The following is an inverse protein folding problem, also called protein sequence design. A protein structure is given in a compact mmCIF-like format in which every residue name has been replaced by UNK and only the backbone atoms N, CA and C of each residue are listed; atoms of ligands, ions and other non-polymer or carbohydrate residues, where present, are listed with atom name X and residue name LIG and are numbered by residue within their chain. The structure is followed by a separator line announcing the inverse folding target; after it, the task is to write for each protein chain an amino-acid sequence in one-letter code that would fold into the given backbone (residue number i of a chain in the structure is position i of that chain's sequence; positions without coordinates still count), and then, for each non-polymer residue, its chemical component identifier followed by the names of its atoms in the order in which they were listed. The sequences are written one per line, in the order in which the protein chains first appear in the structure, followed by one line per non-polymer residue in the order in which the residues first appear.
data_IF_071949384772
#
_entry.id   IF_071949384772
#
_cell.length_a   1.000
_cell.length_b   1.000
_cell.length_c   1.000
_cell.angle_alpha   90.00
_cell.angle_beta   90.00
_cell.angle_gamma   90.00
#
_symmetry.space_group_name_H-M   'P 1'
#
loop_
_entity.id
_entity.type
_entity.pdbx_description
1 polymer ?
#
# COMPACT_ATOMS: atom_id res chain seq x y z
N UNK A 1 -41.98 -42.61 -45.07
CA UNK A 1 -42.45 -42.13 -46.26
C UNK A 1 -42.41 -40.72 -46.23
N UNK A 2 -42.68 -40.52 -46.85
CA UNK A 2 -42.46 -39.25 -47.82
C UNK A 2 -43.61 -38.97 -48.04
N UNK A 3 -44.22 -37.74 -48.66
CA UNK A 3 -43.66 -36.56 -49.61
C UNK A 3 -44.05 -35.30 -49.24
N UNK A 4 -43.25 -34.27 -50.23
CA UNK A 4 -43.54 -33.63 -51.00
C UNK A 4 -44.26 -32.03 -51.11
N UNK A 5 -43.46 -30.60 -50.97
CA UNK A 5 -42.74 -30.08 -52.05
C UNK A 5 -44.76 -29.59 -52.22
N UNK A 6 -44.03 -27.73 -52.22
CA UNK A 6 -44.85 -27.08 -53.21
C UNK A 6 -43.86 -25.15 -53.21
N UNK A 7 -43.43 -25.14 -54.41
CA UNK A 7 -42.67 -23.27 -53.98
C UNK A 7 -43.87 -22.85 -54.96
N UNK A 8 -43.96 -21.29 -54.69
CA UNK A 8 -44.03 -20.37 -55.31
C UNK A 8 -43.83 -18.51 -55.11
N UNK A 9 -42.58 -18.54 -56.51
CA UNK A 9 -42.12 -17.22 -56.38
C UNK A 9 -43.25 -15.87 -56.91
N UNK A 10 -43.24 -15.06 -56.73
CA UNK A 10 -43.89 -13.77 -57.06
C UNK A 10 -42.37 -12.35 -56.80
N UNK A 11 -42.18 -12.45 -57.96
CA UNK A 11 -41.29 -10.59 -57.72
C UNK A 11 -42.02 -9.48 -58.23
N UNK A 12 -41.98 -8.38 -57.75
CA UNK A 12 -42.93 -7.52 -58.57
C UNK A 12 -41.97 -6.41 -58.15
N UNK A 13 -41.54 -5.26 -58.84
CA UNK A 13 -40.06 -4.24 -59.30
C UNK A 13 -41.19 -3.37 -59.00
N UNK A 14 -40.40 -1.99 -58.40
CA UNK A 14 -41.25 -1.04 -58.04
C UNK A 14 -40.51 0.15 -58.27
N UNK A 15 -39.57 0.98 -58.84
CA UNK A 15 -38.20 2.17 -58.77
C UNK A 15 -39.30 3.36 -58.44
N UNK A 16 -38.64 4.01 -56.99
CA UNK A 16 -38.81 5.03 -56.86
C UNK A 16 -37.85 6.27 -55.90
N UNK A 17 -36.65 6.97 -57.12
CA UNK A 17 -35.85 8.01 -56.58
C UNK A 17 -36.77 8.96 -55.67
N UNK A 18 -36.08 9.05 -54.52
CA UNK A 18 -36.40 10.61 -54.22
C UNK A 18 -35.14 11.10 -53.15
N UNK A 19 -34.60 12.06 -53.09
CA UNK A 19 -33.31 12.63 -52.42
C UNK A 19 -33.43 12.46 -50.63
N UNK A 20 -31.92 12.48 -50.64
CA UNK A 20 -31.11 12.62 -49.51
C UNK A 20 -31.36 13.78 -49.11
N UNK A 21 -31.51 14.35 -47.72
CA UNK A 21 -30.64 15.09 -47.05
C UNK A 21 -29.29 15.25 -46.33
N UNK A 22 -27.96 15.36 -46.96
CA UNK A 22 -27.08 15.24 -46.62
C UNK A 22 -27.42 16.01 -44.54
N UNK A 23 -26.93 15.39 -43.91
CA UNK A 23 -26.11 15.90 -42.72
C UNK A 23 -26.86 14.78 -41.70
N UNK A 24 -25.52 13.66 -41.43
CA UNK A 24 -25.63 12.54 -40.50
C UNK A 24 -24.15 12.25 -40.51
N UNK A 25 -23.03 13.24 -40.36
CA UNK A 25 -21.44 12.94 -40.18
C UNK A 25 -20.85 13.23 -39.17
N UNK A 26 -21.57 13.95 -38.01
CA UNK A 26 -21.12 14.56 -37.20
C UNK A 26 -20.78 14.09 -35.38
N UNK A 27 -21.58 12.99 -35.90
CA UNK A 27 -22.20 12.39 -34.51
C UNK A 27 -21.15 10.89 -34.31
N UNK A 28 -20.62 10.20 -35.31
CA UNK A 28 -19.58 9.09 -34.95
C UNK A 28 -18.27 9.44 -35.02
N UNK A 29 -17.64 10.39 -34.41
CA UNK A 29 -16.24 10.26 -34.79
C UNK A 29 -16.06 10.56 -32.94
N UNK A 30 -16.84 10.43 -32.36
CA UNK A 30 -16.82 10.46 -30.50
C UNK A 30 -16.96 8.70 -29.73
N UNK A 31 -17.01 8.08 -30.39
CA UNK A 31 -17.32 6.82 -29.98
C UNK A 31 -15.84 5.65 -29.88
N UNK A 32 -14.91 5.96 -30.81
CA UNK A 32 -14.05 5.04 -30.87
C UNK A 32 -12.73 5.62 -30.57
N UNK A 33 -12.29 6.06 -29.43
CA UNK A 33 -11.04 6.39 -29.15
C UNK A 33 -11.20 6.04 -27.57
N UNK A 34 -10.79 4.95 -27.73
CA UNK A 34 -10.25 4.82 -26.00
C UNK A 34 -10.27 3.20 -25.25
N UNK A 35 -10.87 2.39 -26.34
CA UNK A 35 -10.08 1.78 -25.90
C UNK A 35 -8.70 0.65 -26.38
N UNK A 36 -7.93 0.85 -25.28
CA UNK A 36 -6.50 0.86 -25.04
C UNK A 36 -5.75 1.16 -24.37
N UNK A 37 -5.89 2.51 -23.44
CA UNK A 37 -4.79 3.19 -22.77
C UNK A 37 -5.04 2.94 -21.52
N UNK A 38 -5.31 1.62 -20.75
CA UNK A 38 -5.27 1.54 -19.66
C UNK A 38 -3.81 1.62 -18.94
N UNK A 39 -3.61 1.69 -17.59
CA UNK A 39 -2.30 1.94 -17.42
C UNK A 39 -2.11 0.65 -16.05
N UNK A 40 -0.93 -0.20 -16.32
CA UNK A 40 -0.80 -1.09 -15.32
C UNK A 40 0.18 -0.78 -14.38
N UNK A 41 -0.45 -1.77 -13.06
CA UNK A 41 0.38 -1.31 -11.64
C UNK A 41 0.61 -2.95 -11.04
N UNK A 42 1.82 -3.14 -10.76
CA UNK A 42 1.82 -3.86 -9.56
C UNK A 42 2.87 -3.57 -8.35
N UNK A 43 2.29 -4.05 -7.15
CA UNK A 43 3.34 -3.85 -6.09
C UNK A 43 2.52 -3.93 -4.35
N UNK A 44 2.78 -3.09 -3.66
CA UNK A 44 2.88 -2.95 -2.33
C UNK A 44 0.91 -3.13 -1.78
N UNK A 45 0.71 -4.09 -0.86
CA UNK A 45 -0.81 -4.57 -0.50
C UNK A 45 -1.06 -3.57 0.87
N UNK A 46 0.17 -2.58 1.21
CA UNK A 46 0.00 -1.24 2.04
C UNK A 46 -0.99 -0.43 2.02
N UNK A 47 -1.24 -0.23 0.98
CA UNK A 47 -1.69 1.61 -0.07
C UNK A 47 -3.05 0.31 -0.94
N UNK A 48 -3.07 -0.04 -0.78
CA UNK A 48 -3.99 -1.74 -1.56
C UNK A 48 -5.24 -0.75 -1.53
N UNK A 49 -6.16 -0.48 -0.49
CA UNK A 49 -7.18 -0.10 -0.20
C UNK A 49 -7.48 1.70 -0.73
N UNK A 50 -6.25 2.20 -0.60
CA UNK A 50 -6.65 3.80 -0.79
C UNK A 50 -6.34 3.59 -2.35
N UNK A 51 -5.54 3.41 -2.94
CA UNK A 51 -5.05 3.00 -4.19
C UNK A 51 -6.43 2.52 -5.25
N UNK A 52 -7.19 1.52 -4.77
CA UNK A 52 -8.22 0.98 -5.13
C UNK A 52 -9.40 1.97 -5.51
N UNK A 53 -9.37 2.68 -4.28
CA UNK A 53 -10.68 4.34 -4.30
C UNK A 53 -10.39 5.12 -5.16
N UNK A 54 -8.83 5.17 -4.95
CA UNK A 54 -8.50 6.50 -6.44
C UNK A 54 -8.66 6.14 -7.45
N UNK A 55 -8.05 4.78 -7.79
CA UNK A 55 -8.56 4.18 -9.13
C UNK A 55 -9.94 4.37 -9.64
N UNK A 56 -10.62 3.96 -8.42
CA UNK A 56 -12.33 3.92 -9.54
C UNK A 56 -12.82 5.75 -9.33
N UNK A 57 -12.06 6.65 -8.79
CA UNK A 57 -12.94 7.69 -8.43
C UNK A 57 -12.07 8.37 -10.04
N UNK A 58 -10.67 8.24 -9.95
CA UNK A 58 -10.74 8.49 -11.30
C UNK A 58 -10.86 8.05 -12.57
N UNK A 59 -10.76 7.08 -12.67
CA UNK A 59 -11.80 6.30 -14.13
C UNK A 59 -13.48 6.60 -13.95
N UNK A 60 -13.55 7.40 -12.91
CA UNK A 60 -15.08 8.08 -13.39
C UNK A 60 -15.26 9.02 -13.34
N UNK A 61 -14.17 9.70 -13.10
CA UNK A 61 -13.67 11.40 -13.38
C UNK A 61 -13.19 11.46 -15.07
N UNK A 62 -12.40 10.50 -15.47
CA UNK A 62 -11.80 10.71 -16.84
C UNK A 62 -11.76 9.37 -17.74
N UNK A 63 -12.29 8.54 -17.20
CA UNK A 63 -12.63 7.16 -18.22
C UNK A 63 -11.28 6.54 -18.03
N UNK A 64 -10.09 6.63 -17.68
CA UNK A 64 -8.82 6.45 -17.82
C UNK A 64 -8.90 5.23 -16.49
N UNK A 65 -8.94 3.64 -16.97
CA UNK A 65 -8.54 2.71 -16.09
C UNK A 65 -7.47 1.98 -15.60
N UNK A 66 -7.19 2.01 -13.72
CA UNK A 66 -6.14 1.70 -13.83
C UNK A 66 -6.27 -0.07 -13.25
N UNK A 67 -4.87 -1.17 -13.83
CA UNK A 67 -5.26 -2.13 -13.29
C UNK A 67 -4.05 -2.55 -12.09
N UNK A 68 -4.04 -2.57 -11.21
CA UNK A 68 -3.60 -2.51 -10.29
C UNK A 68 -3.32 -4.41 -9.46
N UNK A 69 -2.59 -4.52 -9.23
CA UNK A 69 -1.50 -5.92 -8.71
C UNK A 69 -1.49 -6.22 -7.03
N UNK A 70 -2.40 -6.21 -6.18
CA UNK A 70 -1.99 -6.11 -4.71
C UNK A 70 -0.92 -7.01 -4.61
N UNK A 71 0.35 -7.47 -4.70
CA UNK A 71 1.26 -8.56 -4.86
C UNK A 71 2.58 -8.50 -4.03
N UNK A 72 2.56 -7.61 -3.17
CA UNK A 72 3.79 -6.93 -2.09
C UNK A 72 4.78 -6.09 -3.01
N UNK A 73 5.16 -5.49 -2.29
CA UNK A 73 6.53 -4.36 -2.49
C UNK A 73 7.96 -5.35 -3.82
N UNK A 74 7.95 -6.55 -3.06
CA UNK A 74 9.27 -6.95 -3.69
C UNK A 74 8.72 -7.28 -5.31
N UNK A 75 7.37 -7.93 -5.22
CA UNK A 75 6.90 -7.99 -6.58
C UNK A 75 6.53 -7.25 -7.34
N UNK A 76 6.37 -5.79 -6.63
CA UNK A 76 6.14 -4.50 -7.59
C UNK A 76 7.55 -4.24 -8.05
N UNK A 77 8.44 -3.64 -6.93
CA UNK A 77 10.17 -3.77 -7.47
C UNK A 77 10.75 -4.37 -8.65
N UNK A 78 10.00 -5.75 -8.71
CA UNK A 78 10.68 -6.51 -9.51
C UNK A 78 10.02 -6.51 -11.31
N UNK A 79 8.61 -6.03 -10.78
CA UNK A 79 8.06 -6.12 -12.33
C UNK A 79 8.06 -4.72 -13.09
N UNK A 80 8.36 -3.70 -12.23
CA UNK A 80 8.56 -2.29 -12.17
C UNK A 80 9.99 -2.35 -13.06
N UNK A 81 11.02 -3.17 -12.55
CA UNK A 81 12.04 -3.04 -13.32
C UNK A 81 12.73 -3.95 -14.65
N UNK A 82 11.40 -5.09 -14.70
CA UNK A 82 11.61 -5.74 -15.71
C UNK A 82 10.77 -5.29 -17.14
N UNK A 83 10.13 -3.94 -16.36
CA UNK A 83 9.20 -3.47 -17.39
C UNK A 83 7.66 -3.71 -17.98
N UNK A 84 7.23 -4.76 -17.18
CA UNK A 84 6.32 -5.67 -17.38
C UNK A 84 4.88 -4.60 -16.84
N UNK A 85 4.90 -3.59 -15.95
CA UNK A 85 4.13 -2.84 -15.61
C UNK A 85 4.54 -1.34 -16.00
N UNK A 86 3.46 -0.67 -16.52
CA UNK A 86 3.76 0.81 -16.30
C UNK A 86 3.68 1.51 -15.11
N UNK A 87 3.56 0.95 -13.66
CA UNK A 87 4.65 1.70 -12.85
C UNK A 87 4.45 0.54 -11.37
N UNK A 88 5.69 0.56 -10.61
CA UNK A 88 5.07 -0.08 -9.59
C UNK A 88 5.15 0.53 -7.92
N UNK A 89 4.28 -0.52 -7.09
CA UNK A 89 5.05 0.49 -5.57
C UNK A 89 5.06 -0.34 -4.68
N UNK A 90 5.73 0.54 -3.68
CA UNK A 90 6.46 -0.14 -2.46
C UNK A 90 6.46 0.80 -1.59
N UNK A 91 6.51 0.34 -0.33
CA UNK A 91 6.35 1.05 0.78
C UNK A 91 7.83 0.52 1.50
N UNK A 92 8.81 0.28 0.72
CA UNK A 92 10.49 -0.10 1.03
C UNK A 92 11.23 0.79 0.00
N UNK A 93 11.80 1.96 -0.29
CA UNK A 93 12.73 2.84 -1.05
C UNK A 93 13.46 1.38 -1.62
N UNK A 94 13.67 1.54 -2.89
CA UNK A 94 14.80 1.36 -3.67
C UNK A 94 15.84 1.03 -3.06
N UNK A 95 16.48 0.21 -3.62
CA UNK A 95 18.20 -0.01 -3.12
C UNK A 95 18.71 0.46 -4.16
N UNK A 96 19.86 1.08 -4.09
CA UNK A 96 20.90 1.84 -5.40
C UNK A 96 20.97 0.87 -6.26
N UNK A 97 21.48 -0.52 -5.66
CA UNK A 97 21.41 -1.32 -7.35
C UNK A 97 20.12 -1.95 -7.53
N UNK A 98 18.89 -1.41 -7.26
CA UNK A 98 17.89 -1.58 -7.57
C UNK A 98 17.64 -0.46 -8.50
N UNK A 99 17.90 0.78 -8.17
CA UNK A 99 17.77 1.96 -8.77
C UNK A 99 18.51 1.82 -10.26
N UNK A 100 19.61 1.36 -10.00
CA UNK A 100 20.37 1.05 -11.47
C UNK A 100 20.23 0.11 -12.21
N UNK A 101 19.67 -1.13 -11.79
CA UNK A 101 19.00 -2.09 -12.82
C UNK A 101 17.56 -1.66 -13.24
N UNK A 102 16.91 -0.45 -13.30
CA UNK A 102 15.74 0.33 -13.72
C UNK A 102 16.36 0.42 -15.60
N UNK A 103 15.51 0.38 -16.34
CA UNK A 103 15.76 1.16 -17.46
C UNK A 103 15.19 2.55 -17.31
N UNK A 104 16.05 3.61 -17.82
CA UNK A 104 15.55 5.20 -17.77
C UNK A 104 15.24 5.45 -16.68
N UNK A 105 15.95 5.63 -15.60
CA UNK A 105 16.08 5.98 -14.04
C UNK A 105 14.20 5.47 -13.65
N UNK A 106 14.50 5.60 -12.36
CA UNK A 106 13.48 5.24 -11.13
C UNK A 106 13.26 6.67 -10.49
N UNK A 107 12.15 7.54 -10.32
CA UNK A 107 11.45 7.78 -9.34
C UNK A 107 10.86 7.46 -8.47
N UNK A 108 11.17 7.72 -7.00
CA UNK A 108 9.75 7.70 -5.92
C UNK A 108 8.72 8.84 -5.91
N UNK A 109 7.71 8.04 -5.88
CA UNK A 109 6.36 9.49 -5.94
C UNK A 109 5.99 8.88 -4.58
N UNK A 110 6.12 9.76 -3.77
CA UNK A 110 5.33 9.53 -2.46
C UNK A 110 3.85 9.72 -2.65
N UNK A 111 2.90 8.88 -2.14
CA UNK A 111 1.49 8.90 -2.12
C UNK A 111 0.38 9.47 -0.77
N UNK A 112 0.76 8.76 0.27
CA UNK A 112 0.04 8.72 1.53
C UNK A 112 1.08 8.36 2.47
N UNK A 113 0.90 8.73 3.96
CA UNK A 113 1.57 7.80 4.71
C UNK A 113 0.70 7.05 5.57
N UNK A 114 1.32 6.09 5.94
CA UNK A 114 0.83 4.81 7.19
C UNK A 114 1.13 4.16 8.35
N UNK A 115 0.54 3.28 8.72
CA UNK A 115 1.03 2.83 9.81
C UNK A 115 1.25 1.62 9.93
N UNK A 116 2.16 0.54 10.48
CA UNK A 116 2.54 -0.43 10.67
C UNK A 116 1.76 -0.48 12.03
N UNK A 117 0.70 -1.64 12.08
CA UNK A 117 0.54 -1.59 13.58
C UNK A 117 0.79 -3.56 14.15
N UNK A 118 1.41 -3.45 15.21
CA UNK A 118 1.22 -4.78 16.00
C UNK A 118 -0.66 -5.23 16.55
N UNK A 119 -0.83 -5.58 15.61
CA UNK A 119 -2.52 -6.32 16.06
C UNK A 119 -2.43 -7.81 16.04
N UNK A 120 -3.09 -8.43 17.07
CA UNK A 120 -3.59 -9.48 17.71
C UNK A 120 -4.67 -9.65 18.34
N UNK A 121 -5.09 -11.17 18.56
CA UNK A 121 -5.95 -11.89 18.61
C UNK A 121 -6.08 -12.67 20.27
N UNK A 122 -6.44 -11.70 21.06
CA UNK A 122 -6.49 -12.66 22.63
C UNK A 122 -8.35 -11.89 22.81
N UNK A 123 -9.10 -13.00 23.17
CA UNK A 123 -10.45 -12.77 23.35
C UNK A 123 -10.62 -12.61 24.71
N UNK A 124 -9.64 -13.06 25.70
CA UNK A 124 -10.02 -12.78 26.81
C UNK A 124 -9.70 -11.69 27.40
N UNK A 125 -9.35 -10.62 26.56
CA UNK A 125 -8.93 -9.33 27.24
C UNK A 125 -10.16 -8.57 26.03
N UNK A 126 -10.60 -8.89 25.38
CA UNK A 126 -11.91 -8.01 24.08
C UNK A 126 -11.01 -7.39 23.69
N UNK A 127 -11.61 -6.02 23.36
CA UNK A 127 -10.65 -4.73 22.58
C UNK A 127 -10.07 -4.02 23.40
N UNK A 128 -9.28 -4.45 25.02
CA UNK A 128 -8.26 -3.24 25.28
C UNK A 128 -6.99 -3.71 24.50
N UNK A 129 -6.90 -2.15 23.70
CA UNK A 129 -5.59 -1.93 23.51
C UNK A 129 -3.87 -1.88 24.19
N UNK A 130 -3.48 -2.80 23.90
CA UNK A 130 -1.97 -3.10 24.97
C UNK A 130 -1.21 -2.21 24.08
N UNK A 131 -0.08 -2.11 25.32
CA UNK A 131 1.21 -1.10 25.26
C UNK A 131 2.12 -2.21 24.80
N UNK A 132 2.81 -1.82 24.21
CA UNK A 132 4.02 -2.42 23.87
C UNK A 132 4.99 -1.46 23.46
N UNK A 133 6.49 -1.81 23.60
CA UNK A 133 7.32 -1.34 23.17
C UNK A 133 8.50 -1.59 22.13
N UNK A 134 9.85 -1.32 21.82
CA UNK A 134 10.16 -1.86 20.78
C UNK A 134 10.87 -3.04 20.93
N UNK A 135 11.78 -2.97 22.05
CA UNK A 135 12.60 -4.06 22.87
C UNK A 135 11.71 -5.20 23.01
N UNK A 136 10.22 -5.24 23.65
CA UNK A 136 9.58 -6.01 23.68
C UNK A 136 9.07 -6.82 22.46
N UNK A 137 8.75 -6.28 21.45
CA UNK A 137 8.41 -6.57 20.19
C UNK A 137 9.61 -7.23 20.08
N UNK A 138 10.63 -6.63 19.94
CA UNK A 138 11.61 -7.53 18.90
C UNK A 138 12.20 -9.20 19.85
N UNK A 139 11.57 -9.02 20.90
CA UNK A 139 12.29 -10.42 22.03
C UNK A 139 11.22 -11.48 21.59
N UNK A 140 9.77 -10.62 21.19
CA UNK A 140 8.64 -11.44 20.20
C UNK A 140 8.69 -11.81 19.55
N UNK A 141 9.28 -11.31 18.21
CA UNK A 141 9.36 -11.71 17.07
C UNK A 141 11.08 -12.74 17.32
N UNK A 142 11.46 -12.43 18.19
CA UNK A 142 12.97 -13.26 18.30
C UNK A 142 12.51 -14.87 18.65
N UNK A 143 11.15 -14.83 19.04
CA UNK A 143 11.33 -16.25 19.65
C UNK A 143 11.61 -16.01 21.43
N UNK A 144 11.84 -15.27 22.18
CA UNK A 144 12.69 -14.93 23.11
C UNK A 144 11.49 -14.42 23.86
N UNK A 145 10.45 -13.91 23.85
CA UNK A 145 9.02 -14.05 24.34
C UNK A 145 7.81 -15.11 23.90
N UNK A 146 7.57 -15.81 24.65
CA UNK A 146 6.50 -16.99 23.64
C UNK A 146 5.63 -16.99 24.65
N UNK A 147 4.98 -15.94 25.54
CA UNK A 147 3.90 -15.94 26.54
C UNK A 147 2.99 -14.80 26.38
N UNK A 148 2.22 -14.55 26.48
CA UNK A 148 1.25 -13.20 26.79
C UNK A 148 1.28 -12.95 28.27
N UNK A 149 1.56 -13.90 29.08
CA UNK A 149 1.62 -13.49 30.59
C UNK A 149 2.88 -13.08 30.89
N UNK A 150 3.89 -12.85 29.94
CA UNK A 150 5.41 -12.46 30.09
C UNK A 150 5.02 -11.75 30.91
N UNK A 151 6.56 -11.35 32.56
CA UNK A 151 6.34 -10.40 32.51
C UNK A 151 6.84 -8.60 32.44
N UNK A 152 7.72 -9.20 30.77
CA UNK A 152 8.02 -8.12 30.61
C UNK A 152 6.80 -7.45 29.44
N UNK A 153 5.89 -8.02 28.89
CA UNK A 153 4.40 -7.93 28.76
C UNK A 153 3.89 -6.73 29.68
N UNK A 154 3.15 -7.74 31.20
CA UNK A 154 2.38 -7.64 31.88
C UNK A 154 2.59 -5.84 32.60
N UNK A 155 4.49 -6.09 32.84
CA UNK A 155 4.65 -4.23 33.01
C UNK A 155 4.32 -3.67 32.25
N UNK A 156 4.66 -3.54 31.07
CA UNK A 156 3.55 -2.13 29.89
C UNK A 156 2.41 -2.37 29.89
N UNK A 157 1.81 -2.89 30.64
CA UNK A 157 0.19 -2.92 31.05
C UNK A 157 -0.41 -3.00 32.46
N UNK A 158 0.04 -2.69 33.19
CA UNK A 158 -0.58 -2.47 34.67
C UNK A 158 -2.23 -2.82 34.32
N UNK A 159 -2.82 -3.51 35.35
CA UNK A 159 -4.38 -3.73 35.20
C UNK A 159 -4.55 -4.59 33.94
N UNK A 160 -4.14 -4.82 33.42
CA UNK A 160 -4.90 -5.87 32.06
C UNK A 160 -4.46 -6.78 32.43
N UNK A 161 -5.38 -8.09 32.81
CA UNK A 161 -4.96 -9.61 33.12
C UNK A 161 -4.70 -10.09 31.76
N UNK A 162 -3.51 -10.64 31.75
CA UNK A 162 -3.59 -10.90 30.27
C UNK A 162 -3.34 -12.56 30.54
N UNK A 163 -3.63 -13.32 29.40
CA UNK A 163 -3.98 -14.91 29.55
C UNK A 163 -2.44 -15.26 29.49
N UNK A 164 -2.58 -16.48 30.49
CA UNK A 164 -0.88 -17.58 30.62
C UNK A 164 -1.36 -18.51 29.25
N UNK A 165 -0.83 -17.94 28.01
CA UNK A 165 -1.54 -18.36 26.55
C UNK A 165 -0.03 -18.15 25.41
N UNK A 166 0.26 -19.14 24.74
CA UNK A 166 1.28 -18.82 24.08
C UNK A 166 0.69 -17.56 22.48
N UNK A 167 2.10 -16.83 22.78
CA UNK A 167 1.90 -16.20 21.65
C UNK A 167 2.18 -17.04 19.96
N UNK A 168 1.61 -16.90 19.23
CA UNK A 168 1.64 -17.31 17.38
C UNK A 168 1.97 -16.52 16.98
N UNK A 169 3.54 -15.82 16.65
CA UNK A 169 4.01 -15.18 15.91
C UNK A 169 3.17 -14.97 14.04
N UNK A 170 2.57 -14.06 13.25
CA UNK A 170 1.97 -13.94 12.56
C UNK A 170 2.98 -13.17 11.74
N UNK A 171 4.09 -13.72 10.68
CA UNK A 171 4.82 -12.63 9.96
C UNK A 171 4.22 -12.43 7.99
N UNK A 172 4.93 -11.87 7.22
CA UNK A 172 4.54 -11.75 5.54
C UNK A 172 5.44 -13.18 5.18
N UNK A 173 4.83 -13.65 4.28
CA UNK A 173 5.60 -14.69 3.39
C UNK A 173 6.09 -14.06 2.00
N UNK A 174 5.59 -12.91 1.75
CA UNK A 174 6.02 -12.50 0.23
C UNK A 174 7.02 -11.38 0.51
N UNK A 175 7.56 -10.93 -0.73
CA UNK A 175 8.46 -9.27 -0.24
C UNK A 175 7.49 -8.45 0.24
N UNK A 176 7.69 -7.47 1.26
CA UNK A 176 6.80 -6.78 1.91
C UNK A 176 7.54 -5.24 2.26
N UNK A 177 7.00 -4.27 1.73
CA UNK A 177 7.15 -3.02 2.00
C UNK A 177 6.97 -2.78 3.61
N UNK A 178 5.73 -3.19 4.02
CA UNK A 178 5.12 -3.64 5.18
C UNK A 178 5.87 -4.17 6.69
N UNK A 179 6.89 -5.44 6.38
CA UNK A 179 7.70 -5.99 6.56
C UNK A 179 8.90 -5.14 7.03
N UNK A 180 9.57 -4.82 5.39
CA UNK A 180 10.84 -3.12 6.01
C UNK A 180 10.39 -2.08 6.64
N UNK A 181 9.52 -1.60 6.76
CA UNK A 181 9.05 -1.01 7.61
C UNK A 181 8.88 -1.39 9.27
N UNK A 182 8.36 -2.81 9.54
CA UNK A 182 8.66 -2.82 11.12
C UNK A 182 10.11 -3.44 10.81
N UNK A 183 10.97 -4.42 10.37
CA UNK A 183 12.62 -4.54 10.29
C UNK A 183 13.13 -3.21 10.27
N UNK A 184 13.05 -2.48 9.46
CA UNK A 184 13.56 -1.22 10.28
C UNK A 184 13.38 -0.48 11.56
N UNK A 185 12.31 -0.40 12.09
CA UNK A 185 11.95 0.04 12.97
C UNK A 185 12.54 -1.20 14.20
N UNK A 186 12.46 -2.17 14.17
CA UNK A 186 13.10 -3.05 15.07
C UNK A 186 14.64 -3.38 14.87
N UNK A 187 15.28 -2.80 14.15
CA UNK A 187 16.64 -2.90 13.56
C UNK A 187 17.05 -1.18 14.47
N UNK A 188 16.49 -0.48 14.75
CA UNK A 188 16.54 0.81 15.75
C UNK A 188 16.54 0.95 16.85
N UNK A 189 15.83 -0.14 17.48
CA UNK A 189 15.31 -0.27 19.00
C UNK A 189 15.86 -1.43 19.78
N UNK A 190 16.51 -2.51 18.88
CA UNK A 190 16.84 -3.83 19.03
C UNK A 190 18.36 -4.50 18.52
N UNK A 191 19.28 -4.06 19.12
CA UNK A 191 20.71 -4.61 18.91
C UNK A 191 20.40 -5.71 18.49
N UNK A 192 19.94 -6.76 19.12
CA UNK A 192 19.84 -8.49 19.46
C UNK A 192 19.02 -8.75 17.58
N UNK A 193 17.95 -8.10 17.25
CA UNK A 193 17.13 -7.80 16.00
C UNK A 193 17.70 -7.44 14.90
N UNK A 194 19.17 -6.25 15.07
CA UNK A 194 19.58 -5.55 13.92
C UNK A 194 20.76 -6.61 13.50
N UNK A 195 21.55 -7.20 14.42
CA UNK A 195 22.58 -8.26 14.36
C UNK A 195 22.06 -9.73 14.06
N UNK A 196 20.81 -9.94 14.72
CA UNK A 196 20.21 -11.51 14.09
C UNK A 196 19.64 -11.37 12.80
N UNK A 197 18.51 -10.68 12.36
CA UNK A 197 17.76 -10.49 11.44
C UNK A 197 17.63 -9.17 10.15
N UNK A 198 17.83 -8.17 11.01
CA UNK A 198 18.41 -6.98 9.90
C UNK A 198 16.97 -6.45 9.83
N UNK A 199 16.95 -5.60 8.83
CA UNK A 199 16.08 -4.90 7.37
C UNK A 199 15.58 -5.11 6.34
N UNK A 200 14.95 -5.77 5.81
CA UNK A 200 14.77 -6.04 4.27
C UNK A 200 12.98 -6.28 4.54
N UNK A 201 12.57 -6.05 2.68
CA UNK A 201 11.19 -6.90 2.34
C UNK A 201 11.12 -8.10 2.69
N UNK A 202 11.95 -8.71 2.75
CA UNK A 202 12.08 -10.28 3.29
C UNK A 202 13.43 -10.94 4.02
N UNK A 203 13.22 -11.52 5.10
CA UNK A 203 13.84 -11.78 6.60
C UNK A 203 13.97 -13.33 6.64
N UNK A 204 14.54 -13.49 7.15
CA UNK A 204 14.64 -15.14 7.75
C UNK A 204 14.16 -14.88 9.32
N UNK A 205 12.85 -15.58 9.07
CA UNK A 205 12.27 -14.73 10.55
C UNK A 205 12.37 -15.80 11.43
N UNK A 206 13.08 -15.54 12.45
CA UNK A 206 13.34 -16.66 13.50
C UNK A 206 12.07 -17.82 13.91
N UNK A 207 11.09 -17.52 13.94
CA UNK A 207 9.79 -18.23 14.55
C UNK A 207 8.26 -17.38 13.41
N UNK A 208 7.31 -17.84 13.81
CA UNK A 208 5.93 -17.88 12.84
C UNK A 208 5.35 -18.43 11.90
N UNK A 209 4.15 -17.93 11.52
CA UNK A 209 3.19 -18.64 10.17
C UNK A 209 3.12 -17.42 9.56
N UNK A 210 3.47 -17.77 8.01
CA UNK A 210 3.49 -16.86 6.96
C UNK A 210 1.83 -16.66 6.51
N UNK A 211 2.02 -15.54 6.36
CA UNK A 211 0.78 -14.42 5.19
C UNK A 211 0.81 -13.93 4.06
N UNK A 212 0.47 -14.28 3.28
CA UNK A 212 0.25 -13.50 1.99
C UNK A 212 -0.02 -12.12 1.84
N UNK A 213 0.84 -11.20 2.00
CA UNK A 213 -0.02 -9.62 1.91
C UNK A 213 -0.56 -9.91 3.20
N UNK A 214 -0.99 -8.31 3.19
CA UNK A 214 -1.36 -7.23 4.56
C UNK A 214 -2.76 -8.42 4.94
N UNK A 215 -3.50 -8.74 3.66
CA UNK A 215 -5.05 -9.66 3.69
C UNK A 215 -4.87 -10.96 4.60
N UNK A 216 -3.55 -11.80 3.91
CA UNK A 216 -3.53 -13.14 4.66
C UNK A 216 -2.43 -13.20 6.29
N UNK A 217 -2.12 -12.21 6.81
CA UNK A 217 -1.54 -11.90 7.63
C UNK A 217 -2.90 -11.61 8.73
N UNK A 218 -3.85 -10.35 8.20
CA UNK A 218 -4.95 -10.16 8.95
C UNK A 218 -5.99 -11.59 9.31
N UNK A 219 -5.75 -12.10 8.55
CA UNK A 219 -6.86 -13.66 8.46
C UNK A 219 -6.07 -14.67 9.00
N UNK A 220 -5.14 -14.80 9.23
CA UNK A 220 -4.19 -15.48 10.13
C UNK A 220 -4.33 -14.97 11.63
N UNK A 221 -4.07 -13.84 11.86
CA UNK A 221 -4.19 -13.43 13.00
C UNK A 221 -5.46 -13.39 13.58
N UNK A 222 -6.96 -13.49 12.89
CA UNK A 222 -8.07 -12.78 13.15
C UNK A 222 -8.76 -14.70 13.72
N UNK A 223 -8.20 -15.84 13.11
CA UNK A 223 -8.42 -16.96 13.33
C UNK A 223 -7.65 -17.82 13.85
N UNK A 224 -6.66 -17.12 14.56
CA UNK A 224 -5.56 -18.03 15.42
C UNK A 224 -5.93 -17.40 17.03
N UNK A 225 -6.22 -18.14 17.99
CA UNK A 225 -6.08 -17.36 19.42
C UNK A 225 -4.34 -17.13 20.07
N UNK A 226 -4.38 -16.68 20.30
CA UNK A 226 -2.84 -15.99 20.46
C UNK A 226 -2.04 -15.37 19.80
N UNK A 227 -2.50 -14.93 18.76
CA UNK A 227 -2.08 -14.23 17.70
C UNK A 227 -1.34 -13.23 17.92
N UNK A 228 -0.16 -12.91 17.38
CA UNK A 228 0.65 -11.80 17.13
C UNK A 228 0.97 -11.40 15.72
N UNK A 229 0.49 -10.62 14.48
CA UNK A 229 1.15 -10.14 13.64
C UNK A 229 1.20 -9.00 13.65
N UNK A 230 1.26 -8.07 12.24
CA UNK A 230 1.75 -6.89 11.81
C UNK A 230 1.14 -6.39 10.32
N UNK A 231 0.50 -5.53 10.79
CA UNK A 231 -0.30 -4.94 9.20
C UNK A 231 -0.68 -3.51 9.00
N UNK A 232 -0.98 -3.02 7.69
CA UNK A 232 -1.29 -1.33 7.97
C UNK A 232 -2.30 -1.69 8.31
N UNK A 233 -2.67 -0.28 9.46
CA UNK A 233 -3.71 0.36 10.21
C UNK A 233 -4.79 -0.20 9.81
N UNK A 234 -5.18 0.49 8.41
CA UNK A 234 -6.42 -0.10 7.72
C UNK A 234 -6.96 -1.64 7.82
N UNK A 235 -6.41 -2.59 7.79
CA UNK A 235 -6.46 -3.98 7.62
C UNK A 235 -6.46 -4.31 8.99
N UNK A 236 -6.20 -3.91 9.98
CA UNK A 236 -6.93 -4.16 11.75
C UNK A 236 -7.85 -3.11 11.86
N UNK A 237 -8.03 -2.70 11.20
CA UNK A 237 -9.61 -1.75 11.56
C UNK A 237 -10.71 -1.96 10.91
N UNK A 238 -10.55 -2.24 9.79
CA UNK A 238 -11.44 -2.96 8.66
C UNK A 238 -12.22 -4.43 9.25
N UNK A 239 -11.11 -5.42 9.68
CA UNK A 239 -11.52 -6.61 10.29
C UNK A 239 -11.75 -6.81 11.83
N UNK A 240 -11.89 -5.23 12.88
CA UNK A 240 -12.19 -5.24 13.85
C UNK A 240 -11.03 -5.76 14.71
N UNK A 241 -9.73 -5.86 14.52
CA UNK A 241 -9.08 -6.44 15.38
C UNK A 241 -8.27 -5.36 15.93
N UNK A 242 -7.98 -5.57 17.18
CA UNK A 242 -6.87 -4.97 18.29
C UNK A 242 -5.87 -4.92 17.67
N UNK A 243 -5.01 -3.51 18.39
CA UNK A 243 -3.49 -3.22 17.76
C UNK A 243 -2.88 -2.54 18.96
N UNK A 244 -1.75 -2.88 19.42
CA UNK A 244 -1.14 -2.11 20.05
C UNK A 244 -0.68 -0.45 19.76
N UNK A 245 -1.04 0.06 20.77
CA UNK A 245 0.43 1.16 21.30
C UNK A 245 1.36 1.08 21.18
N UNK A 246 2.24 1.79 20.60
CA UNK A 246 3.85 1.76 20.25
C UNK A 246 4.44 2.67 21.07
N UNK A 247 5.31 2.29 21.79
CA UNK A 247 6.24 3.26 22.68
C UNK A 247 7.15 3.59 21.70
N UNK A 248 7.24 5.34 21.53
CA UNK A 248 8.05 6.05 20.59
C UNK A 248 8.90 6.20 21.40
N UNK A 249 10.09 6.94 20.39
CA UNK A 249 11.68 7.49 20.89
C UNK A 249 11.80 8.43 22.20
N UNK A 250 10.76 9.13 22.51
CA UNK A 250 10.40 10.12 24.02
C UNK A 250 9.62 8.90 25.04
N UNK A 251 9.66 8.26 24.78
CA UNK A 251 9.40 7.09 26.15
C UNK A 251 7.58 7.05 26.04
N UNK A 252 7.09 7.59 25.18
CA UNK A 252 5.47 7.54 24.99
C UNK A 252 5.14 6.17 24.36
N UNK A 253 3.36 5.59 24.54
CA UNK A 253 2.80 4.88 24.57
C UNK A 253 2.00 5.92 23.55
N UNK A 254 1.81 5.61 21.95
CA UNK A 254 1.35 6.62 21.04
C UNK A 254 0.41 5.60 20.25
N UNK A 255 -0.28 5.98 20.33
CA UNK A 255 -1.89 5.42 19.18
C UNK A 255 -1.66 6.18 17.72
N UNK A 256 -1.74 5.26 16.94
CA UNK A 256 -1.55 5.27 15.20
C UNK A 256 -2.85 6.08 14.89
N UNK A 257 -2.73 7.21 14.67
CA UNK A 257 -3.15 8.08 14.40
C UNK A 257 -3.45 8.58 12.97
N UNK A 258 -3.82 9.59 12.30
CA UNK A 258 -3.64 10.95 11.38
C UNK A 258 -3.01 11.99 11.69
N UNK A 259 -2.93 12.23 13.22
CA UNK A 259 -2.11 12.92 13.62
C UNK A 259 -0.63 12.58 13.78
N UNK A 260 -0.63 11.14 14.47
CA UNK A 260 0.66 10.49 15.00
C UNK A 260 1.48 10.54 14.15
N UNK A 261 0.87 9.97 12.97
CA UNK A 261 1.50 9.45 11.51
C UNK A 261 2.24 10.72 10.95
N UNK A 262 1.17 11.77 10.75
CA UNK A 262 1.80 12.74 10.05
C UNK A 262 2.86 13.28 11.08
N UNK A 263 3.11 13.19 12.48
CA UNK A 263 4.03 13.98 12.99
C UNK A 263 5.37 13.20 13.39
N UNK A 264 4.84 11.86 12.67
CA UNK A 264 6.67 11.16 12.49
C UNK A 264 6.84 11.41 10.62
N UNK A 265 6.19 11.87 10.22
CA UNK A 265 6.73 12.44 8.69
C UNK A 265 7.74 13.95 8.88
N UNK A 266 7.07 15.01 9.64
CA UNK A 266 7.43 16.26 9.97
C UNK A 266 8.66 16.55 10.41
N UNK A 267 9.57 15.73 10.58
CA UNK A 267 10.96 15.77 10.55
C UNK A 267 11.82 14.91 9.80
N UNK A 268 11.04 14.92 8.62
CA UNK A 268 12.07 14.38 7.38
C UNK A 268 12.95 15.16 6.41
N UNK A 269 13.80 14.96 6.34
CA UNK A 269 14.63 15.25 5.77
C UNK A 269 14.24 14.93 3.76
N UNK A 270 13.55 15.65 3.34
CA UNK A 270 13.20 15.29 2.02
C UNK A 270 14.12 16.48 0.76
N UNK A 271 15.28 16.12 1.37
CA UNK A 271 16.14 17.42 0.34
C UNK A 271 15.90 17.06 -1.06
N UNK A 272 16.20 17.69 -1.57
CA UNK A 272 16.27 17.31 -3.44
C UNK A 272 16.85 15.95 -3.94
N UNK A 273 18.05 15.41 -3.08
CA UNK A 273 18.93 14.38 -3.50
C UNK A 273 18.63 13.16 -3.09
N UNK A 274 17.20 13.06 -2.00
CA UNK A 274 16.77 11.51 -1.70
C UNK A 274 16.06 11.02 -2.29
N UNK A 275 15.52 11.57 -3.48
CA UNK A 275 14.69 11.13 -4.06
C UNK A 275 13.31 10.12 -3.76
N UNK A 276 13.16 11.21 -2.30
CA UNK A 276 12.09 10.90 -1.39
C UNK A 276 12.23 9.47 -0.42
N UNK A 277 13.46 8.91 -0.69
CA UNK A 277 13.76 7.76 -0.18
C UNK A 277 14.50 7.76 1.29
N UNK A 278 13.47 8.02 2.08
CA UNK A 278 13.71 8.43 3.47
C UNK A 278 12.91 7.43 4.59
N UNK A 279 13.50 7.44 5.49
CA UNK A 279 12.56 6.06 6.89
C UNK A 279 12.32 7.08 7.75
N UNK A 280 11.01 7.13 8.00
CA UNK A 280 10.52 7.91 9.62
C UNK A 280 10.17 7.06 10.39
N UNK A 281 10.58 5.60 10.58
CA UNK A 281 10.71 5.20 11.65
C UNK A 281 11.07 5.34 12.56
N UNK A 282 10.91 5.37 14.06
CA UNK A 282 11.14 5.70 15.41
C UNK A 282 11.77 7.18 15.37
N UNK A 283 10.91 7.92 14.56
CA UNK A 283 11.21 9.76 14.68
C UNK A 283 11.11 10.32 15.73
N UNK A 284 11.83 11.29 15.96
CA UNK A 284 12.09 12.27 17.39
C UNK A 284 10.74 13.03 17.27
N UNK A 285 9.87 12.84 18.26
CA UNK A 285 9.01 13.87 18.91
C UNK A 285 8.10 12.88 19.10
N UNK A 286 7.05 14.19 20.39
CA UNK A 286 6.68 13.18 21.34
C UNK A 286 5.07 12.58 21.15
N UNK A 287 4.75 13.21 19.62
CA UNK A 287 3.68 12.84 19.16
C UNK A 287 3.63 11.98 17.92
N UNK A 288 4.63 11.54 17.94
CA UNK A 288 5.25 10.52 16.39
C UNK A 288 5.24 9.05 17.18
N UNK A 289 3.94 8.83 15.72
CA UNK A 289 3.85 7.30 16.15
C UNK A 289 5.05 6.80 15.86
N UNK A 290 5.94 5.14 15.93
CA UNK A 290 7.30 5.04 15.75
C UNK A 290 7.37 4.28 14.55
N UNK A 291 6.15 3.67 13.97
CA UNK A 291 6.32 2.53 12.96
C UNK A 291 5.54 3.07 11.67
N UNK A 292 5.91 4.24 11.27
CA UNK A 292 5.18 5.35 10.39
C UNK A 292 5.93 5.28 8.93
N UNK A 293 5.28 5.34 7.87
CA UNK A 293 6.06 5.04 6.90
C UNK A 293 5.14 5.87 5.25
N UNK A 294 6.10 6.34 4.36
CA UNK A 294 5.90 6.64 3.45
C UNK A 294 5.31 5.26 2.28
N UNK A 295 4.68 5.63 1.35
CA UNK A 295 4.17 4.60 0.51
C UNK A 295 4.46 5.36 -1.06
N UNK A 296 5.32 4.37 -2.05
CA UNK A 296 5.98 5.19 -2.67
C UNK A 296 5.12 4.49 -4.28
N UNK A 297 4.63 5.44 -5.28
CA UNK A 297 4.77 4.66 -7.03
C UNK A 297 6.39 4.65 -7.25
N UNK A 298 6.52 3.87 -8.39
CA UNK A 298 8.14 3.97 -8.87
C UNK A 298 7.21 4.06 -10.05
N UNK A 299 7.97 5.11 -10.77
CA UNK A 299 7.89 5.65 -12.04
C UNK A 299 8.97 5.38 -13.01
N UNK A 300 9.10 5.40 -14.37
CA UNK A 300 9.98 5.79 -14.97
C UNK A 300 9.91 6.90 -15.34
N UNK A 301 11.59 7.64 -14.93
CA UNK A 301 11.86 8.81 -15.68
C UNK A 301 11.76 9.25 -16.69
N UNK A 302 12.47 8.47 -17.68
CA UNK A 302 12.39 8.08 -18.95
C UNK A 302 11.47 6.84 -19.39
N UNK A 303 10.08 7.11 -20.02
CA UNK A 303 9.19 6.06 -20.23
C UNK A 303 9.31 6.06 -21.57
N UNK A 304 9.43 4.66 -21.92
CA UNK A 304 9.18 4.09 -23.12
C UNK A 304 7.95 3.99 -24.21
N UNK A 305 6.81 4.78 -23.51
CA UNK A 305 5.72 5.08 -23.99
C UNK A 305 5.01 6.37 -23.77
N UNK A 306 4.93 7.47 -24.62
CA UNK A 306 4.69 8.75 -24.05
C UNK A 306 3.64 8.65 -23.81
N UNK A 307 2.57 7.99 -24.06
CA UNK A 307 0.61 8.22 -24.04
C UNK A 307 0.95 7.67 -22.43
N UNK A 308 1.08 6.16 -22.20
CA UNK A 308 0.91 5.98 -20.96
C UNK A 308 1.81 6.84 -20.04
N UNK A 309 2.63 7.66 -20.34
CA UNK A 309 3.85 8.30 -19.18
C UNK A 309 2.72 9.81 -18.80
N UNK A 310 2.19 10.24 -19.94
CA UNK A 310 1.28 11.23 -19.68
C UNK A 310 0.28 10.53 -19.23
N UNK A 311 -0.47 9.93 -19.25
CA UNK A 311 -2.00 9.23 -18.65
C UNK A 311 -1.24 9.05 -17.14
N UNK A 312 -0.02 8.46 -16.67
CA UNK A 312 0.23 8.39 -15.45
C UNK A 312 0.67 9.51 -14.43
N UNK A 313 1.45 10.46 -15.26
CA UNK A 313 1.52 11.57 -14.91
C UNK A 313 0.02 12.40 -14.34
N UNK A 314 -0.50 12.80 -15.61
CA UNK A 314 -2.12 13.11 -14.69
C UNK A 314 -2.76 12.36 -13.63
N UNK A 315 -2.85 10.98 -13.82
CA UNK A 315 -2.85 10.79 -12.26
C UNK A 315 -2.33 10.83 -11.52
N UNK A 316 -0.80 11.18 -10.81
CA UNK A 316 -0.49 11.37 -10.28
C UNK A 316 -0.40 12.81 -9.70
N UNK A 317 -0.50 13.76 -10.53
CA UNK A 317 -1.47 15.32 -10.68
C UNK A 317 -2.68 15.21 -9.90
N UNK A 318 -3.31 14.40 -10.21
CA UNK A 318 -4.50 14.39 -9.67
C UNK A 318 -4.52 13.56 -8.51
N UNK A 319 -3.67 12.55 -8.02
CA UNK A 319 -3.99 12.00 -6.59
C UNK A 319 -3.33 13.27 -5.54
N UNK A 320 -2.23 14.42 -5.79
CA UNK A 320 -2.19 15.10 -4.93
C UNK A 320 -3.42 16.24 -4.48
N UNK A 321 -4.40 16.14 -5.24
CA UNK A 321 -5.26 17.45 -5.38
C UNK A 321 -5.91 16.74 -3.85
N UNK A 322 -6.20 18.35 -3.15
CA UNK A 322 -6.94 17.88 -1.45
C UNK A 322 -8.03 16.87 -1.83
N UNK A 323 -8.76 17.04 -2.97
CA UNK A 323 -10.29 15.79 -2.88
C UNK A 323 -9.41 14.39 -2.95
N UNK A 324 -8.55 14.03 -3.67
CA UNK A 324 -7.96 12.82 -3.50
C UNK A 324 -7.08 12.34 -2.02
N UNK A 325 -6.41 13.56 -1.45
CA UNK A 325 -5.58 13.23 -0.06
C UNK A 325 -6.89 13.42 0.61
N UNK A 326 -8.16 14.00 0.80
CA UNK A 326 -9.29 13.37 2.19
C UNK A 326 -9.38 12.52 1.88
N UNK A 327 -9.56 11.95 0.93
CA UNK A 327 -9.86 10.05 0.20
C UNK A 327 -9.27 9.25 1.03
N UNK A 328 -7.81 9.98 1.42
CA UNK A 328 -6.77 8.97 2.21
C UNK A 328 -7.26 8.84 3.36
N UNK A 329 -7.43 10.44 4.05
CA UNK A 329 -8.14 10.13 5.63
C UNK A 329 -9.27 9.48 5.96
N UNK A 330 -10.11 9.49 5.29
CA UNK A 330 -11.71 8.63 5.78
C UNK A 330 -10.80 6.70 5.33
N UNK A 331 -9.75 6.98 5.04
CA UNK A 331 -9.35 5.04 5.17
C UNK A 331 -8.13 5.28 6.01
N UNK A 332 -8.11 6.04 6.93
CA UNK A 332 -7.08 6.10 8.41
C UNK A 332 -5.30 6.58 7.45
N UNK A 333 -5.42 6.80 6.75
CA UNK A 333 -3.65 7.03 5.67
C UNK A 333 -3.89 8.46 6.11
N UNK A 334 -2.95 9.02 6.33
CA UNK A 334 -2.62 10.33 6.74
C UNK A 334 -2.01 10.67 5.18
N UNK A 335 -2.54 11.76 5.23
CA UNK A 335 -2.09 13.18 3.55
C UNK A 335 -1.20 12.99 3.77
N UNK A 336 -0.38 13.77 2.51
CA UNK A 336 1.17 14.01 2.13
C UNK A 336 0.73 15.84 3.07
N UNK A 337 2.27 15.45 3.81
CA UNK A 337 2.53 17.11 4.29
C UNK A 337 2.64 18.54 3.04
N UNK A 338 1.96 19.92 2.95
CA UNK A 338 2.30 20.17 1.67
C UNK A 338 3.37 20.90 1.11
N UNK A 339 4.42 20.91 2.37
CA UNK A 339 5.82 20.94 1.55
C UNK A 339 5.76 19.57 0.80
N UNK A 340 5.75 18.72 1.14
CA UNK A 340 5.66 17.29 0.25
C UNK A 340 5.15 17.12 -1.25
N UNK A 341 3.91 17.75 -1.12
CA UNK A 341 3.12 17.43 -2.27
C UNK A 341 3.81 18.62 -3.14
N UNK A 342 3.82 20.09 -2.64
CA UNK A 342 5.12 20.82 -3.11
C UNK A 342 6.27 20.76 -4.13
N UNK A 343 6.94 19.50 -3.47
CA UNK A 343 8.18 19.09 -3.86
C UNK A 343 8.20 17.82 -4.89
N UNK A 344 6.70 17.07 -4.84
CA UNK A 344 6.39 16.42 -5.78
C UNK A 344 6.17 16.66 -6.74
N UNK A 345 5.14 18.17 -6.77
CA UNK A 345 4.73 18.72 -8.01
C UNK A 345 5.83 19.14 -9.02
N UNK A 346 6.66 19.70 -8.14
CA UNK A 346 7.99 20.64 -9.01
C UNK A 346 8.67 19.20 -9.54
N UNK A 347 9.03 17.97 -8.43
CA UNK A 347 9.68 17.00 -9.73
C UNK A 347 9.01 16.37 -10.43
N UNK A 348 7.27 16.27 -10.49
CA UNK A 348 6.46 15.92 -12.20
C UNK A 348 6.72 16.72 -12.97
N UNK A 349 7.34 18.04 -12.43
CA UNK A 349 7.07 19.67 -13.93
C UNK A 349 8.21 19.52 -14.42
N UNK A 350 9.41 19.15 -14.27
CA UNK A 350 10.74 18.73 -14.23
C UNK A 350 11.04 17.44 -15.59
N UNK A 351 10.28 16.37 -15.02
CA UNK A 351 9.91 14.96 -15.81
C UNK A 351 9.64 15.01 -17.12
#
# INVERSE_FOLDING_TARGET
MRPNSLLLLLAVLGCGSRDRPANQKEGRERQSATAGADLTGAGATFPNPIYTKWFDAYAKETGIRINYQSIGSGGGIRQFTEGTVDFGASDAPMTDDQVKAVTGDALHVPTVLGAVVATYNLPSIGKTALKLDGPTLAEIFLGRITRWSDRRITALNPGVKLPDQDIIVVHRSDGSGTTFILTDFLSKVSPAWKGKVGKATSVQWPIGLGGKGNEGVTQQVKQTDGALGYVELIYAISNGLPYAWIKNAEGVFIEPTLKSVSAAAAGANLGPDTDFRVSITNPKGRDSYPVASFTWLLVHQTPSDPTKARLLRNFLIWMLRPSAQRMAADLHYAPLPVPVIELVQKRLGEA
#
